data_IF_155318795772
#
_entry.id   IF_155318795772
#
_cell.length_a   1.000
_cell.length_b   1.000
_cell.length_c   1.000
_cell.angle_alpha   90.00
_cell.angle_beta   90.00
_cell.angle_gamma   90.00
#
_symmetry.space_group_name_H-M   'P 1'
#
loop_
_entity.id
_entity.type
_entity.pdbx_description
1 polymer ?
#
# COMPACT_ATOMS: atom_id res chain seq x y z
N UNK A 1 20.78 12.81 -31.01
CA UNK A 1 21.37 11.47 -30.73
C UNK A 1 20.78 11.52 -28.92
N UNK A 2 20.37 10.38 -28.96
CA UNK A 2 20.35 10.02 -27.92
C UNK A 2 20.45 8.97 -27.28
N UNK A 3 21.49 9.04 -26.29
CA UNK A 3 22.53 7.89 -26.04
C UNK A 3 22.16 7.09 -24.80
N UNK A 4 22.09 5.74 -25.83
CA UNK A 4 21.06 4.72 -24.80
C UNK A 4 22.35 4.39 -23.83
N UNK A 5 21.97 3.87 -22.42
CA UNK A 5 22.65 3.98 -21.29
C UNK A 5 22.79 2.30 -21.33
N UNK A 6 24.25 1.85 -21.51
CA UNK A 6 24.51 0.49 -21.49
C UNK A 6 24.26 0.15 -20.15
N UNK A 7 23.59 0.46 -19.08
CA UNK A 7 23.63 0.15 -17.84
C UNK A 7 22.84 -1.21 -17.88
N UNK A 8 22.93 -2.58 -17.58
CA UNK A 8 22.78 -3.61 -16.88
C UNK A 8 21.79 -3.13 -16.24
N UNK A 9 20.38 -3.04 -16.45
CA UNK A 9 19.14 -2.93 -15.54
C UNK A 9 19.20 -4.59 -14.75
N UNK A 10 19.14 -4.51 -13.20
CA UNK A 10 19.06 -5.71 -12.95
C UNK A 10 17.48 -6.02 -12.99
N UNK A 11 17.28 -7.45 -12.89
CA UNK A 11 16.14 -8.09 -13.36
C UNK A 11 14.93 -7.84 -12.60
N UNK A 12 14.33 -6.67 -12.92
CA UNK A 12 12.91 -6.41 -12.15
C UNK A 12 11.89 -7.24 -12.01
N UNK A 13 11.88 -8.54 -13.06
CA UNK A 13 10.85 -9.39 -12.54
C UNK A 13 11.75 -10.45 -11.11
N UNK A 14 12.73 -10.64 -11.03
CA UNK A 14 13.00 -11.41 -9.75
C UNK A 14 12.47 -10.25 -8.86
N UNK A 15 12.12 -9.06 -8.78
CA UNK A 15 11.62 -8.41 -7.17
C UNK A 15 10.34 -8.38 -7.02
N UNK A 16 9.16 -8.75 -7.75
CA UNK A 16 8.20 -8.95 -8.03
C UNK A 16 7.36 -10.17 -7.47
N UNK A 17 7.28 -10.18 -6.10
CA UNK A 17 6.24 -11.07 -5.45
C UNK A 17 5.77 -12.35 -6.30
N UNK A 18 5.80 -13.01 -6.52
CA UNK A 18 4.99 -14.31 -7.63
C UNK A 18 3.67 -14.93 -6.47
N UNK A 19 3.82 -14.59 -5.26
CA UNK A 19 2.89 -15.21 -4.07
C UNK A 19 2.68 -13.96 -3.37
N UNK A 20 1.32 -14.08 -2.87
CA UNK A 20 0.79 -12.70 -1.90
C UNK A 20 0.21 -13.91 -0.39
N UNK A 21 0.72 -13.67 0.86
CA UNK A 21 0.17 -14.01 2.09
C UNK A 21 -1.38 -13.78 2.11
N UNK A 22 -1.93 -12.02 2.37
CA UNK A 22 -2.57 -11.61 2.35
C UNK A 22 -2.97 -10.59 1.09
N UNK A 23 -4.28 -10.82 1.14
CA UNK A 23 -4.64 -10.04 -0.65
C UNK A 23 -6.00 -9.17 -0.02
N UNK A 24 -5.99 -7.87 -0.59
CA UNK A 24 -7.33 -6.63 0.39
C UNK A 24 -7.39 -6.14 -0.62
N UNK A 25 -8.82 -5.93 -0.92
CA UNK A 25 -9.30 -5.32 -1.58
C UNK A 25 -9.91 -3.87 -1.19
N UNK A 26 -9.62 -2.97 -1.45
CA UNK A 26 -10.36 -1.63 -1.49
C UNK A 26 -10.22 -0.27 -2.48
N UNK A 27 -11.77 0.09 -2.00
CA UNK A 27 -11.86 1.28 -2.68
C UNK A 27 -11.16 2.46 -2.64
N UNK A 28 -10.43 2.94 -4.02
CA UNK A 28 -9.66 3.43 -4.40
C UNK A 28 -9.87 5.17 -3.59
N UNK A 29 -11.50 5.51 -3.74
CA UNK A 29 -11.73 6.78 -3.49
C UNK A 29 -11.54 7.32 -1.24
N UNK A 30 -12.15 6.42 -0.54
CA UNK A 30 -11.87 5.88 0.63
C UNK A 30 -10.83 6.00 0.74
N UNK A 31 -10.00 5.33 0.11
CA UNK A 31 -8.11 5.06 0.44
C UNK A 31 -7.40 6.19 0.27
N UNK A 32 -7.74 7.39 -0.64
CA UNK A 32 -6.50 8.46 -1.30
C UNK A 32 -6.92 9.55 -0.07
N UNK A 33 -8.39 9.65 0.30
CA UNK A 33 -8.91 10.72 1.19
C UNK A 33 -8.55 10.43 2.57
N UNK A 34 -8.12 9.08 2.85
CA UNK A 34 -7.42 8.72 4.16
C UNK A 34 -6.07 8.88 4.37
N UNK A 35 -5.65 8.63 2.86
CA UNK A 35 -3.98 8.90 3.24
C UNK A 35 -3.82 10.34 2.54
N UNK A 36 -4.62 10.62 2.48
CA UNK A 36 -4.26 12.68 2.09
C UNK A 36 -4.35 12.87 3.90
N UNK A 37 -4.85 12.87 4.52
CA UNK A 37 -5.29 13.39 6.02
C UNK A 37 -3.83 12.43 6.30
N UNK A 38 -3.52 11.44 6.50
CA UNK A 38 -2.60 10.85 7.26
C UNK A 38 -1.23 11.39 7.04
N UNK A 39 -0.79 11.89 5.60
CA UNK A 39 0.47 12.51 5.26
C UNK A 39 0.43 14.08 6.02
N UNK A 40 -0.51 14.61 5.74
CA UNK A 40 -1.02 15.80 6.63
C UNK A 40 0.02 15.68 7.81
N UNK A 41 -0.43 14.69 8.93
CA UNK A 41 -0.05 13.90 9.86
C UNK A 41 1.14 13.22 9.82
N UNK A 42 1.97 13.02 8.81
CA UNK A 42 3.54 12.09 8.80
C UNK A 42 4.15 12.98 8.41
N UNK A 43 4.22 14.53 7.98
CA UNK A 43 5.25 15.35 7.30
C UNK A 43 6.81 14.80 7.68
N UNK A 44 6.88 14.98 9.09
CA UNK A 44 7.78 15.23 10.10
C UNK A 44 8.21 13.30 10.39
N UNK A 45 7.65 12.36 9.98
CA UNK A 45 8.02 10.85 10.23
C UNK A 45 8.39 10.41 8.57
N UNK A 46 8.62 11.38 7.76
CA UNK A 46 8.99 11.15 6.52
C UNK A 46 8.24 10.33 5.48
N UNK A 47 6.37 10.62 5.72
CA UNK A 47 5.28 10.62 5.17
C UNK A 47 4.74 8.99 5.64
N UNK A 48 5.28 8.32 6.65
CA UNK A 48 5.18 7.05 6.89
C UNK A 48 4.07 6.77 7.51
N UNK A 49 3.55 6.07 6.82
CA UNK A 49 1.56 5.55 7.17
C UNK A 49 2.00 3.85 7.84
N UNK A 50 1.74 3.48 8.65
CA UNK A 50 1.34 2.21 9.45
C UNK A 50 -0.33 1.78 9.14
N UNK A 51 0.08 0.73 7.89
CA UNK A 51 -1.12 -0.36 7.53
C UNK A 51 -1.41 -1.52 8.20
N UNK A 52 -2.47 -1.18 8.64
CA UNK A 52 -3.07 -2.60 9.83
C UNK A 52 -4.16 -3.11 9.43
N UNK A 53 -3.49 -4.84 8.64
CA UNK A 53 -4.79 -5.06 7.90
C UNK A 53 -5.52 -6.19 9.08
N UNK A 54 -6.88 -6.45 9.49
CA UNK A 54 -7.24 -6.97 9.83
C UNK A 54 -8.74 -7.99 9.02
N UNK A 55 -8.47 -9.42 8.91
CA UNK A 55 -9.60 -9.49 8.55
C UNK A 55 -10.76 -9.97 9.22
N UNK A 56 -11.57 -9.95 8.55
CA UNK A 56 -13.20 -9.49 9.16
C UNK A 56 -12.99 -11.18 10.05
N UNK A 57 -14.22 -10.82 11.21
CA UNK A 57 -14.60 -12.49 11.89
C UNK A 57 -16.00 -12.63 11.85
N UNK A 58 -16.50 -13.76 12.26
CA UNK A 58 -17.99 -13.68 11.94
C UNK A 58 -18.86 -13.58 11.09
N UNK A 59 -18.61 -12.58 9.86
CA UNK A 59 -19.55 -12.41 8.99
C UNK A 59 -19.25 -10.76 9.03
N UNK A 60 -18.38 -10.56 9.51
CA UNK A 60 -17.98 -9.14 9.52
C UNK A 60 -16.81 -8.75 8.37
N UNK A 61 -17.17 -7.43 7.69
CA UNK A 61 -15.88 -7.02 6.60
C UNK A 61 -14.31 -6.79 7.42
N UNK A 62 -13.64 -7.46 6.80
CA UNK A 62 -12.39 -6.61 6.66
C UNK A 62 -12.00 -5.40 7.49
N UNK A 63 -11.27 -5.27 7.82
CA UNK A 63 -10.66 -3.46 8.57
C UNK A 63 -9.23 -3.65 7.94
N UNK A 64 -9.23 -2.09 7.57
CA UNK A 64 -7.74 -1.43 7.65
C UNK A 64 -7.32 0.03 8.26
N UNK A 65 -6.85 -0.14 9.40
CA UNK A 65 -6.25 0.86 10.03
C UNK A 65 -5.02 1.45 9.61
N UNK A 66 -5.10 2.82 9.18
CA UNK A 66 -3.99 3.73 8.85
C UNK A 66 -3.33 4.46 10.00
N UNK A 67 -2.53 4.06 10.50
CA UNK A 67 -1.86 4.85 11.58
C UNK A 67 -0.37 6.04 10.94
N UNK A 68 -0.65 7.34 11.17
CA UNK A 68 0.13 7.80 11.02
C UNK A 68 0.46 8.90 12.52
N UNK A 69 1.98 9.23 12.73
CA UNK A 69 2.52 9.69 13.66
C UNK A 69 3.53 11.32 13.38
N UNK A 70 2.78 12.61 13.78
CA UNK A 70 3.54 13.87 13.72
C UNK A 70 3.89 14.37 15.10
N UNK A 71 5.45 14.93 15.83
CA UNK A 71 5.56 14.98 16.67
C UNK A 71 4.81 16.74 17.19
N UNK A 72 4.18 17.10 15.96
CA UNK A 72 3.91 18.40 16.69
C UNK A 72 1.58 18.30 16.56
N UNK A 73 1.61 17.51 16.13
CA UNK A 73 0.20 17.05 15.45
C UNK A 73 -0.34 16.40 16.52
N UNK A 74 -0.44 15.45 16.71
CA UNK A 74 -0.26 14.37 17.43
C UNK A 74 -0.45 12.88 16.43
N UNK A 75 -1.47 11.73 17.08
CA UNK A 75 -1.46 11.06 16.14
C UNK A 75 -3.13 10.51 15.22
N UNK A 76 -2.69 10.20 14.06
CA UNK A 76 -4.02 10.34 13.29
C UNK A 76 -4.22 8.73 12.58
N UNK A 77 -5.28 8.79 13.17
CA UNK A 77 -5.91 6.73 13.02
C UNK A 77 -7.04 6.70 11.62
N UNK A 78 -7.15 6.25 10.85
CA UNK A 78 -8.15 6.23 10.08
C UNK A 78 -8.43 4.51 9.68
N UNK A 79 -9.60 4.28 10.07
CA UNK A 79 -10.48 2.58 9.53
C UNK A 79 -11.05 2.90 8.15
N UNK A 80 -11.04 1.79 7.31
CA UNK A 80 -11.64 1.72 6.05
C UNK A 80 -12.47 0.41 5.91
N UNK A 81 -13.34 0.23 5.97
CA UNK A 81 -14.19 -1.41 5.54
C UNK A 81 -13.43 -1.60 4.40
N UNK A 82 -12.56 -2.91 4.53
CA UNK A 82 -12.43 -3.52 3.03
C UNK A 82 -12.33 -5.24 3.14
N UNK A 83 -12.00 -5.82 2.18
CA UNK A 83 -11.98 -7.56 1.86
C UNK A 83 -11.00 -7.71 2.04
N UNK A 84 -10.70 -8.81 2.93
CA UNK A 84 -9.58 -9.10 3.10
C UNK A 84 -9.63 -10.61 2.81
N UNK A 85 -8.75 -11.30 2.38
CA UNK A 85 -8.36 -12.94 1.68
C UNK A 85 -6.98 -13.31 2.41
N UNK A 86 -6.98 -13.85 3.67
CA UNK A 86 -5.98 -14.43 4.16
C UNK A 86 -5.31 -13.81 5.39
N UNK A 87 -4.78 -14.17 6.33
CA UNK A 87 -4.27 -13.71 7.46
C UNK A 87 -4.10 -12.12 7.76
N UNK A 88 -4.11 -11.95 8.92
CA UNK A 88 -3.76 -10.45 9.45
C UNK A 88 -2.23 -9.80 9.39
N UNK A 89 -2.21 -8.89 8.52
CA UNK A 89 -1.34 -8.34 8.01
C UNK A 89 -0.91 -6.50 8.67
N UNK A 90 0.38 -6.23 8.60
CA UNK A 90 0.85 -4.71 9.13
C UNK A 90 2.19 -4.52 9.17
N UNK A 91 1.95 -3.74 7.84
CA UNK A 91 3.62 -3.18 6.80
C UNK A 91 3.00 -1.86 6.97
N UNK A 92 4.47 -1.22 7.09
CA UNK A 92 4.12 0.56 7.15
C UNK A 92 4.68 1.04 5.24
N UNK A 93 3.99 1.69 4.54
CA UNK A 93 4.65 2.57 3.49
C UNK A 93 4.61 4.02 3.37
N UNK A 94 5.45 4.99 2.62
CA UNK A 94 5.34 6.07 2.08
C UNK A 94 3.90 6.41 1.51
N UNK A 95 2.99 6.92 2.38
CA UNK A 95 1.37 7.39 1.99
C UNK A 95 1.92 8.27 0.41
N UNK A 96 2.74 8.86 0.39
CA UNK A 96 3.10 10.04 -0.82
C UNK A 96 3.42 9.14 -1.45
N UNK A 97 3.82 7.72 -2.17
CA UNK A 97 3.95 6.91 -3.07
C UNK A 97 2.73 6.63 -3.10
N UNK A 98 2.20 5.86 -2.58
CA UNK A 98 0.96 5.38 -2.18
C UNK A 98 -0.34 6.36 -3.34
N UNK A 99 -0.58 7.59 -2.77
CA UNK A 99 -0.98 8.85 -2.97
C UNK A 99 -0.67 8.91 -4.81
N UNK A 100 0.44 8.88 -5.14
CA UNK A 100 0.61 9.19 -6.62
C UNK A 100 0.28 7.93 -7.05
N UNK A 101 0.93 6.68 -6.81
CA UNK A 101 0.13 5.68 -7.03
C UNK A 101 -1.45 5.70 -7.47
N UNK A 102 -2.32 5.98 -6.57
CA UNK A 102 -3.38 6.13 -6.74
C UNK A 102 -4.47 7.29 -7.92
N UNK A 103 -3.52 8.14 -7.71
CA UNK A 103 -3.39 9.24 -8.86
C UNK A 103 -3.73 8.77 -9.78
N UNK A 104 -2.62 7.67 -10.63
CA UNK A 104 -2.26 7.53 -11.74
C UNK A 104 -3.32 6.07 -12.23
N UNK A 105 -3.98 5.41 -10.83
CA UNK A 105 -4.81 4.61 -11.22
C UNK A 105 -6.38 4.78 -11.30
N UNK A 106 -7.14 4.54 -12.61
CA UNK A 106 -7.87 4.45 -13.27
C UNK A 106 -9.40 3.92 -12.54
N UNK A 107 -8.99 3.42 -11.51
CA UNK A 107 -10.58 2.61 -11.22
C UNK A 107 -10.81 2.99 -10.03
N UNK A 108 -12.00 2.03 -9.79
CA UNK A 108 -12.76 2.32 -8.86
C UNK A 108 -12.43 1.38 -7.28
N UNK A 109 -11.77 0.33 -7.46
CA UNK A 109 -11.16 -0.67 -6.51
C UNK A 109 -9.77 -1.14 -7.17
N UNK A 110 -8.94 -1.19 -6.05
CA UNK A 110 -7.30 -1.78 -6.05
C UNK A 110 -7.43 -3.08 -4.88
N UNK A 111 -6.53 -4.01 -5.34
CA UNK A 111 -5.94 -4.78 -4.26
C UNK A 111 -4.57 -4.60 -4.39
N UNK A 112 -4.22 -4.53 -3.01
CA UNK A 112 -3.17 -4.47 -2.55
C UNK A 112 -2.73 -6.05 -1.53
N UNK A 113 -1.71 -6.49 -2.44
CA UNK A 113 -0.85 -8.03 -2.07
C UNK A 113 -0.08 -7.53 -1.02
N UNK A 114 0.16 -8.22 -0.16
CA UNK A 114 1.50 -8.32 1.22
C UNK A 114 1.91 -10.02 1.23
N UNK A 115 3.07 -10.19 1.52
CA UNK A 115 3.36 -11.39 2.38
C UNK A 115 3.87 -11.17 3.50
N UNK A 116 5.11 -10.11 4.15
CA UNK A 116 5.67 -10.16 5.17
C UNK A 116 5.59 -8.67 5.05
N UNK A 117 5.76 -8.05 6.61
CA UNK A 117 5.91 -6.58 6.62
C UNK A 117 7.43 -5.84 6.34
N UNK A 118 8.34 -6.82 5.63
CA UNK A 118 9.38 -6.28 5.19
C UNK A 118 9.78 -6.55 4.05
N UNK A 119 8.85 -7.02 2.89
CA UNK A 119 8.44 -7.43 1.63
C UNK A 119 7.70 -6.46 0.85
N UNK A 120 7.77 -6.74 -0.32
CA UNK A 120 7.06 -4.99 -0.84
C UNK A 120 5.71 -5.75 -0.93
N UNK A 121 4.83 -4.69 -1.23
CA UNK A 121 3.87 -4.43 -1.59
C UNK A 121 3.20 -4.31 -2.82
N UNK A 122 2.49 -5.50 -3.55
CA UNK A 122 2.19 -4.87 -4.90
C UNK A 122 0.63 -4.68 -4.97
N UNK A 123 0.43 -3.45 -5.45
CA UNK A 123 -0.66 -2.83 -5.91
C UNK A 123 -1.21 -3.25 -7.28
N UNK A 124 -2.53 -3.25 -7.18
CA UNK A 124 -3.00 -3.83 -8.40
C UNK A 124 -4.80 -3.24 -8.86
N UNK A 125 -5.11 -2.66 -9.66
CA UNK A 125 -7.05 -2.63 -10.52
C UNK A 125 -7.09 -4.01 -10.33
N UNK A 126 -8.54 -3.66 -9.97
CA UNK A 126 -9.34 -5.14 -9.25
C UNK A 126 -9.57 -5.14 -11.10
N UNK A 127 -9.17 -6.29 -11.62
CA UNK A 127 -10.34 -6.47 -13.07
C UNK A 127 -8.87 -6.33 -14.30
N UNK A 128 -8.04 -5.54 -13.80
CA UNK A 128 -6.46 -5.83 -14.61
C UNK A 128 -5.89 -6.56 -14.11
N UNK A 129 -5.70 -7.60 -15.35
CA UNK A 129 -4.36 -8.37 -15.72
C UNK A 129 -2.70 -7.99 -15.07
N UNK A 130 -2.32 -8.86 -14.58
CA UNK A 130 -1.07 -8.57 -13.71
C UNK A 130 0.03 -8.08 -14.69
N UNK A 131 -0.36 -8.45 -16.28
CA UNK A 131 0.60 -8.27 -17.58
C UNK A 131 -0.17 -6.78 -17.61
N UNK A 132 -0.62 -6.09 -17.44
CA UNK A 132 -1.22 -4.57 -17.68
C UNK A 132 -0.84 -3.80 -17.09
N UNK A 133 -1.14 -3.76 -15.87
CA UNK A 133 -0.82 -2.93 -14.86
C UNK A 133 -0.30 -3.67 -13.31
N UNK A 134 1.14 -3.23 -13.01
CA UNK A 134 1.33 -3.60 -11.63
C UNK A 134 2.29 -2.71 -11.07
N UNK A 135 1.87 -2.24 -9.78
CA UNK A 135 2.88 -1.58 -8.81
C UNK A 135 3.49 -2.28 -7.88
N UNK A 136 4.52 -1.68 -7.79
CA UNK A 136 5.22 -2.28 -6.54
C UNK A 136 5.71 -1.33 -5.69
N UNK A 137 5.49 -1.33 -4.24
CA UNK A 137 5.42 -0.25 -3.43
C UNK A 137 6.02 -0.91 -1.90
N UNK A 138 7.52 -0.22 -2.21
CA UNK A 138 8.54 -0.24 -1.03
C UNK A 138 7.90 -0.15 0.32
N UNK A 139 8.05 -1.65 1.19
CA UNK A 139 7.98 -1.25 3.02
C UNK A 139 8.80 -0.03 3.76
N UNK A 140 8.53 0.70 4.02
CA UNK A 140 9.17 1.22 5.26
C UNK A 140 9.19 0.60 6.85
N UNK A 141 10.30 -0.10 6.88
CA UNK A 141 10.85 -0.30 8.23
C UNK A 141 10.03 0.60 9.90
N UNK A 142 9.38 -0.25 10.30
CA UNK A 142 9.07 -0.50 11.41
C UNK A 142 10.13 -0.61 12.27
N UNK A 143 10.78 0.65 13.18
CA UNK A 143 11.75 0.45 13.89
C UNK A 143 10.73 0.19 15.15
N UNK A 144 10.87 -0.72 15.80
CA UNK A 144 9.98 -1.72 17.02
C UNK A 144 10.47 -1.30 17.86
#
# INVERSE_FOLDING_TARGET
>A
MTQLIDANFPSYEAIIPKAHATRTVIDTQPLLRALKLATLFSRDSNNMVRFQIAPGANGAPGMLTMTSQSSESGDNLANLDVAVEGPEAEIAFNGRYVIDLLNVVDHPQITLETTRASAPGVVRPVGVGPDEFTCVVMPMHLNR
#
